data_IF_302517905220
#
_entry.id   IF_302517905220
#
_cell.length_a   1.000
_cell.length_b   1.000
_cell.length_c   1.000
_cell.angle_alpha   90.00
_cell.angle_beta   90.00
_cell.angle_gamma   90.00
#
_symmetry.space_group_name_H-M   'P 1'
#
loop_
_entity.id
_entity.type
_entity.pdbx_description
1 polymer ?
#
# COMPACT_ATOMS: atom_id res chain seq x y z
N UNK A 1 -10.35 14.19 -65.21
CA UNK A 1 -9.64 15.12 -64.35
C UNK A 1 -9.98 16.35 -63.92
N UNK A 2 -9.63 16.22 -62.59
CA UNK A 2 -8.81 15.97 -61.51
C UNK A 2 -9.97 15.98 -60.18
N UNK A 3 -9.38 15.02 -58.93
CA UNK A 3 -8.87 15.21 -58.11
C UNK A 3 -9.34 16.53 -57.18
N UNK A 4 -9.92 16.40 -55.88
CA UNK A 4 -9.00 15.93 -55.09
C UNK A 4 -9.21 15.33 -53.41
N UNK A 5 -8.83 14.41 -53.33
CA UNK A 5 -9.10 13.50 -51.92
C UNK A 5 -8.30 14.08 -51.03
N UNK A 6 -8.67 14.42 -50.16
CA UNK A 6 -8.09 15.20 -48.69
C UNK A 6 -7.42 13.98 -47.70
N UNK A 7 -6.24 13.87 -47.82
CA UNK A 7 -5.47 12.79 -46.63
C UNK A 7 -5.68 13.96 -45.52
N UNK A 8 -6.16 13.81 -44.68
CA UNK A 8 -5.82 14.79 -43.21
C UNK A 8 -6.60 13.89 -41.86
N UNK A 9 -7.52 13.04 -41.80
CA UNK A 9 -8.00 13.06 -40.69
C UNK A 9 -7.48 11.84 -39.92
N UNK A 10 -6.56 10.81 -40.68
CA UNK A 10 -6.10 9.79 -39.76
C UNK A 10 -4.78 10.06 -38.87
N UNK A 11 -4.30 10.44 -38.83
CA UNK A 11 -2.43 10.98 -38.28
C UNK A 11 -2.66 11.66 -36.83
N UNK A 12 -3.83 12.49 -36.65
CA UNK A 12 -3.66 13.14 -35.45
C UNK A 12 -5.20 12.10 -34.88
N UNK A 13 -5.56 11.22 -34.93
CA UNK A 13 -6.23 10.55 -34.39
C UNK A 13 -5.45 9.50 -33.74
N UNK A 14 -4.07 9.08 -34.89
CA UNK A 14 -3.45 7.84 -34.15
C UNK A 14 -2.31 8.55 -33.16
N UNK A 15 -1.64 10.01 -32.91
CA UNK A 15 -0.58 10.51 -31.98
C UNK A 15 -1.72 10.94 -30.80
N UNK A 16 -2.83 11.19 -30.64
CA UNK A 16 -3.69 11.38 -29.51
C UNK A 16 -4.24 9.93 -28.83
N UNK A 17 -4.36 8.92 -29.66
CA UNK A 17 -4.17 7.91 -28.74
C UNK A 17 -2.74 7.06 -28.39
N UNK A 18 -1.59 7.56 -29.58
CA UNK A 18 -0.65 7.37 -28.59
C UNK A 18 -0.41 8.12 -27.38
N UNK A 19 -0.15 9.37 -27.27
CA UNK A 19 0.32 10.19 -25.56
C UNK A 19 -0.92 10.38 -24.78
N UNK A 20 -2.10 9.75 -25.03
CA UNK A 20 -2.73 8.89 -23.49
C UNK A 20 -2.76 7.85 -23.37
N UNK A 21 -2.03 6.63 -24.04
CA UNK A 21 -1.32 5.39 -24.05
C UNK A 21 0.05 5.80 -23.33
N UNK A 22 0.91 6.56 -23.62
CA UNK A 22 1.98 7.01 -22.77
C UNK A 22 1.89 7.73 -21.72
N UNK A 23 1.20 8.45 -21.66
CA UNK A 23 0.35 8.87 -19.97
C UNK A 23 0.10 7.61 -19.17
N UNK A 24 -0.94 7.15 -19.33
CA UNK A 24 -1.29 5.70 -18.92
C UNK A 24 -0.09 4.86 -18.25
N UNK A 25 0.73 4.25 -19.71
CA UNK A 25 1.81 3.64 -19.01
C UNK A 25 2.69 4.32 -18.09
N UNK A 26 2.65 5.65 -18.13
CA UNK A 26 4.24 6.08 -17.28
C UNK A 26 3.43 6.07 -15.90
N UNK A 27 1.93 6.46 -15.66
CA UNK A 27 1.57 6.24 -14.34
C UNK A 27 1.53 5.03 -13.66
N UNK A 28 1.20 3.74 -14.65
CA UNK A 28 1.22 2.39 -13.94
C UNK A 28 2.79 2.40 -13.73
N UNK A 29 3.61 2.59 -14.69
CA UNK A 29 5.02 2.22 -14.49
C UNK A 29 5.22 2.84 -13.15
N UNK A 30 4.79 4.46 -13.14
CA UNK A 30 5.64 5.26 -11.52
C UNK A 30 4.66 4.45 -10.42
N UNK A 31 3.64 3.61 -10.68
CA UNK A 31 2.81 2.97 -9.05
C UNK A 31 3.65 1.48 -8.88
N UNK A 32 3.98 1.01 -10.21
CA UNK A 32 4.87 -0.29 -10.32
C UNK A 32 5.98 0.35 -9.48
N UNK A 33 6.72 0.72 -9.75
CA UNK A 33 8.09 1.41 -9.61
C UNK A 33 7.87 1.61 -7.53
N UNK A 34 7.06 2.86 -7.63
CA UNK A 34 6.66 3.46 -6.34
C UNK A 34 6.27 1.51 -5.15
N UNK A 35 5.45 1.10 -5.73
CA UNK A 35 5.15 -0.40 -4.89
C UNK A 35 6.38 -1.37 -4.57
N UNK A 36 7.37 -1.02 -5.69
CA UNK A 36 7.85 -2.22 -6.03
C UNK A 36 9.29 -1.54 -4.93
N UNK A 37 9.73 0.01 -4.84
CA UNK A 37 10.30 0.41 -3.96
C UNK A 37 10.25 0.36 -2.56
N UNK A 38 8.97 0.92 -1.91
CA UNK A 38 8.05 0.27 -0.62
C UNK A 38 8.41 -0.94 -0.41
N UNK A 39 8.35 -2.18 -0.96
CA UNK A 39 8.30 -3.36 -0.68
C UNK A 39 9.74 -3.67 -0.65
N UNK A 40 10.61 -3.08 -1.06
CA UNK A 40 12.30 -3.31 -0.94
C UNK A 40 12.81 -2.85 0.49
N UNK A 41 12.30 -1.43 0.54
CA UNK A 41 12.80 -0.98 1.89
C UNK A 41 11.88 -1.18 2.35
N UNK A 42 10.75 -1.68 2.94
CA UNK A 42 10.12 -2.62 3.84
C UNK A 42 10.35 -3.48 4.44
N UNK A 43 11.12 -4.75 3.47
CA UNK A 43 11.90 -5.65 3.49
C UNK A 43 13.09 -5.74 3.69
N UNK A 44 14.18 -4.97 3.23
CA UNK A 44 15.31 -4.00 4.32
C UNK A 44 15.16 -3.47 5.10
N UNK A 45 14.66 -3.40 5.77
CA UNK A 45 14.71 -2.51 7.10
C UNK A 45 13.57 -3.68 7.57
N UNK A 46 12.56 -4.75 7.75
CA UNK A 46 12.75 -6.29 8.30
C UNK A 46 14.36 -6.46 8.82
N UNK A 47 14.35 -6.77 7.30
CA UNK A 47 15.75 -7.80 7.62
C UNK A 47 16.75 -7.05 8.97
N UNK A 48 17.08 -6.00 8.08
CA UNK A 48 18.08 -5.53 9.23
C UNK A 48 17.77 -5.29 10.90
N UNK A 49 16.21 -5.17 11.35
CA UNK A 49 15.87 -5.03 12.44
C UNK A 49 15.56 -6.62 13.13
N UNK A 50 15.77 -7.71 12.42
CA UNK A 50 16.00 -9.16 12.72
C UNK A 50 17.18 -9.36 12.71
N UNK A 51 18.05 -8.87 11.91
CA UNK A 51 19.14 -8.80 12.15
C UNK A 51 20.04 -8.09 13.73
N UNK A 52 19.47 -6.88 13.81
CA UNK A 52 20.07 -6.14 15.30
C UNK A 52 19.53 -7.20 16.35
N UNK A 53 18.35 -7.66 16.22
CA UNK A 53 17.85 -8.60 17.26
C UNK A 53 18.44 -9.84 17.50
N UNK A 54 18.94 -10.89 16.30
CA UNK A 54 19.86 -11.76 16.50
C UNK A 54 20.69 -10.88 17.02
N UNK A 55 21.44 -10.11 16.99
CA UNK A 55 22.90 -9.52 17.15
C UNK A 55 23.09 -9.08 19.08
N UNK A 56 21.96 -8.87 19.01
CA UNK A 56 21.89 -8.78 20.80
C UNK A 56 20.75 -9.69 21.57
N UNK A 57 20.56 -10.34 20.83
CA UNK A 57 20.02 -11.95 21.55
C UNK A 57 18.82 -11.55 22.30
N UNK A 58 18.29 -10.02 21.93
CA UNK A 58 16.77 -9.81 22.36
C UNK A 58 17.06 -9.18 23.45
N UNK A 59 18.59 -9.30 24.37
CA UNK A 59 19.11 -8.35 25.43
C UNK A 59 18.60 -6.71 25.48
N UNK A 60 17.18 -6.42 25.13
CA UNK A 60 16.99 -4.82 24.72
C UNK A 60 17.63 -3.81 25.97
N UNK A 61 17.73 -4.82 27.37
CA UNK A 61 17.67 -4.35 28.76
C UNK A 61 19.25 -3.65 28.36
N UNK A 62 20.52 -4.65 28.05
CA UNK A 62 21.43 -4.40 27.61
C UNK A 62 21.85 -3.01 26.79
N UNK A 63 20.78 -3.02 25.68
CA UNK A 63 21.12 -1.94 24.82
C UNK A 63 21.12 -0.77 25.67
N UNK A 64 19.87 -0.77 26.09
CA UNK A 64 19.31 0.76 27.21
C UNK A 64 20.98 0.90 28.09
N UNK A 65 21.54 -0.20 28.75
CA UNK A 65 22.71 -0.30 29.60
C UNK A 65 23.66 0.74 29.30
N UNK A 66 24.08 -0.06 27.62
CA UNK A 66 25.21 0.46 26.84
C UNK A 66 24.82 1.98 26.46
N UNK A 67 23.80 2.73 25.96
CA UNK A 67 23.40 4.10 25.59
C UNK A 67 23.73 4.56 26.41
N UNK A 68 23.29 4.45 27.99
CA UNK A 68 23.11 5.16 29.37
C UNK A 68 24.67 5.36 29.38
N UNK A 69 25.74 4.11 29.29
CA UNK A 69 27.05 4.45 29.11
C UNK A 69 27.41 5.22 28.41
N UNK A 70 27.13 5.01 27.06
CA UNK A 70 27.51 6.19 26.09
C UNK A 70 27.11 7.47 25.96
N UNK A 71 26.51 7.62 26.87
CA UNK A 71 25.17 9.04 27.15
C UNK A 71 26.27 10.06 28.50
N UNK A 72 26.54 8.86 29.25
CA UNK A 72 27.57 9.18 30.13
C UNK A 72 28.90 9.54 29.64
N UNK A 73 29.67 9.03 28.96
CA UNK A 73 30.90 9.20 28.52
C UNK A 73 30.82 10.57 27.42
N UNK A 74 29.93 10.91 26.45
CA UNK A 74 29.93 12.12 25.87
C UNK A 74 29.19 13.16 27.15
N UNK A 75 28.91 13.24 27.93
CA UNK A 75 28.55 14.15 29.27
C UNK A 75 29.58 14.52 29.56
N UNK A 76 30.84 13.67 29.66
CA UNK A 76 32.23 13.93 30.39
C UNK A 76 33.14 14.61 29.37
N UNK A 77 32.96 13.94 28.34
CA UNK A 77 33.54 14.94 27.08
C UNK A 77 32.96 16.42 27.28
N UNK A 78 32.00 16.33 26.79
CA UNK A 78 31.29 17.65 27.21
C UNK A 78 31.78 18.73 28.25
N UNK A 79 31.94 17.96 29.23
CA UNK A 79 32.05 18.44 30.43
C UNK A 79 33.68 19.08 30.72
N UNK A 80 34.64 19.15 29.41
CA UNK A 80 36.19 19.03 29.56
C UNK A 80 36.85 18.24 30.38
N UNK A 81 36.42 16.79 31.15
CA UNK A 81 36.73 15.77 31.73
C UNK A 81 38.11 15.37 30.59
N UNK A 82 39.33 14.97 31.51
CA UNK A 82 40.33 14.61 30.86
C UNK A 82 40.40 13.27 29.95
N UNK A 83 41.40 12.99 28.91
CA UNK A 83 40.77 12.35 27.89
C UNK A 83 41.17 10.57 28.43
N UNK A 84 42.04 10.06 29.40
CA UNK A 84 41.77 8.96 30.44
C UNK A 84 40.82 8.82 31.15
N UNK A 85 40.05 10.01 31.66
CA UNK A 85 38.48 9.36 31.72
C UNK A 85 37.52 9.26 30.86
N UNK A 86 37.96 9.93 29.60
CA UNK A 86 36.69 10.00 28.61
C UNK A 86 37.15 8.57 27.99
N UNK A 87 38.38 7.84 27.71
CA UNK A 87 38.50 7.00 27.55
C UNK A 87 38.50 5.72 28.68
N UNK A 88 38.26 6.05 29.48
CA UNK A 88 37.65 4.91 30.32
C UNK A 88 36.39 4.84 30.95
N UNK A 89 35.90 5.93 30.32
CA UNK A 89 34.53 5.83 30.50
C UNK A 89 33.63 5.30 29.01
N UNK A 90 34.57 4.61 28.04
CA UNK A 90 34.30 4.45 26.70
C UNK A 90 34.59 2.88 26.84
N UNK A 91 35.48 2.74 27.39
CA UNK A 91 36.42 1.56 27.49
C UNK A 91 34.60 0.56 28.63
N UNK A 92 34.54 1.04 29.26
CA UNK A 92 33.12 0.60 29.89
C UNK A 92 31.98 0.61 29.31
N UNK A 93 31.63 1.63 28.35
CA UNK A 93 30.73 1.03 27.63
C UNK A 93 30.84 0.10 26.72
N UNK A 94 32.07 -0.46 25.87
CA UNK A 94 32.57 -1.24 25.03
C UNK A 94 32.01 -2.95 26.08
N UNK A 95 32.82 -2.67 27.49
CA UNK A 95 32.56 -4.08 27.61
C UNK A 95 31.25 -4.51 28.52
N UNK A 96 30.03 -3.40 28.21
CA UNK A 96 28.72 -3.56 28.78
C UNK A 96 28.42 -3.79 26.76
N UNK A 97 28.96 -3.95 25.87
CA UNK A 97 28.53 -4.29 24.59
C UNK A 97 28.61 -5.51 24.27
N UNK A 98 30.24 -5.51 24.74
CA UNK A 98 30.45 -6.88 24.80
C UNK A 98 29.69 -8.25 25.50
N UNK A 99 28.98 -7.52 26.57
CA UNK A 99 28.17 -9.07 27.62
C UNK A 99 26.83 -9.13 26.52
N UNK A 100 26.34 -8.43 25.81
CA UNK A 100 25.22 -8.50 25.38
C UNK A 100 25.39 -8.97 23.69
N UNK A 101 26.57 -8.20 22.77
CA UNK A 101 26.57 -8.43 21.64
C UNK A 101 26.98 -10.02 21.14
N UNK A 102 25.93 -10.80 20.55
CA UNK A 102 26.80 -12.11 19.66
C UNK A 102 26.85 -12.03 18.22
N UNK A 103 27.91 -11.51 17.79
CA UNK A 103 28.10 -11.54 16.51
C UNK A 103 28.03 -12.73 15.95
N UNK A 104 28.58 -14.10 16.40
CA UNK A 104 28.92 -15.36 15.53
C UNK A 104 27.47 -15.83 15.64
N UNK A 105 26.42 -15.84 16.37
CA UNK A 105 24.98 -16.10 16.57
C UNK A 105 24.45 -15.29 15.13
N UNK A 106 24.43 -13.87 15.26
CA UNK A 106 23.92 -13.05 14.28
C UNK A 106 24.27 -13.43 13.15
N UNK A 107 25.36 -13.78 12.88
CA UNK A 107 25.76 -14.30 11.17
C UNK A 107 25.56 -15.65 10.69
N UNK A 108 25.34 -16.39 11.55
CA UNK A 108 24.59 -17.76 11.38
C UNK A 108 23.22 -17.65 11.14
N UNK A 109 22.12 -16.76 11.90
CA UNK A 109 20.93 -16.23 11.78
C UNK A 109 20.97 -15.32 10.16
N UNK A 110 21.91 -15.14 9.99
CA UNK A 110 21.90 -14.17 8.45
C UNK A 110 20.36 -14.48 7.41
N UNK A 111 20.76 -16.03 7.18
CA UNK A 111 19.96 -16.36 5.96
C UNK A 111 18.67 -16.23 6.28
N UNK A 112 18.06 -16.28 8.01
CA UNK A 112 16.78 -16.24 8.47
C UNK A 112 16.43 -14.91 8.59
N UNK A 113 17.22 -14.08 8.92
CA UNK A 113 16.88 -12.49 8.93
C UNK A 113 16.58 -12.23 7.16
N UNK A 114 17.33 -12.40 6.51
CA UNK A 114 17.11 -12.17 4.73
C UNK A 114 15.61 -12.82 4.53
N UNK A 115 15.54 -13.86 5.40
CA UNK A 115 13.91 -15.10 4.89
C UNK A 115 12.96 -13.86 5.50
N UNK A 116 13.08 -13.56 6.43
CA UNK A 116 11.51 -12.47 7.47
C UNK A 116 11.89 -11.28 6.59
N UNK A 117 13.23 -10.53 5.80
CA UNK A 117 13.08 -9.66 4.74
C UNK A 117 11.87 -9.78 3.34
N UNK A 118 12.25 -10.73 2.73
CA UNK A 118 11.52 -11.04 1.55
C UNK A 118 10.23 -11.44 1.81
N UNK A 119 9.79 -12.36 3.37
CA UNK A 119 8.45 -12.45 3.26
C UNK A 119 7.71 -11.01 4.06
N UNK A 120 8.30 -10.12 4.57
CA UNK A 120 7.79 -9.03 4.63
C UNK A 120 7.58 -8.19 3.15
N UNK A 121 8.75 -8.18 2.64
CA UNK A 121 8.37 -7.26 1.49
C UNK A 121 7.21 -8.13 0.74
N UNK A 122 7.26 -9.41 0.37
CA UNK A 122 6.29 -10.29 -0.17
C UNK A 122 4.63 -9.80 0.23
N UNK A 123 4.38 -9.64 1.47
CA UNK A 123 3.20 -8.89 2.55
C UNK A 123 3.21 -7.56 2.25
N UNK A 124 4.24 -7.24 1.98
CA UNK A 124 3.76 -5.31 1.27
C UNK A 124 3.27 -5.41 0.14
N UNK A 125 3.92 -5.86 -0.75
CA UNK A 125 3.45 -6.50 -2.08
C UNK A 125 2.28 -6.78 -2.47
N UNK A 126 1.79 -7.99 -1.99
CA UNK A 126 0.52 -8.52 -1.84
C UNK A 126 -0.86 -7.23 -0.95
N UNK A 127 -0.32 -7.04 0.13
CA UNK A 127 -1.21 -5.91 0.57
C UNK A 127 -1.55 -5.21 -0.42
N UNK A 128 -0.41 -3.84 -1.05
CA UNK A 128 -0.41 -2.61 -2.06
C UNK A 128 -0.91 -3.41 -3.15
N UNK A 129 -0.86 -4.22 -3.89
CA UNK A 129 -1.24 -4.95 -4.78
C UNK A 129 -2.93 -5.14 -5.09
N UNK A 130 -3.51 -6.01 -3.46
CA UNK A 130 -4.74 -5.84 -3.39
C UNK A 130 -5.69 -4.64 -3.29
N UNK A 131 -4.96 -3.70 -2.63
CA UNK A 131 -5.50 -2.45 -2.78
C UNK A 131 -5.53 -1.29 -4.16
N UNK A 132 -4.51 -1.61 -5.18
CA UNK A 132 -4.35 -1.77 -6.13
C UNK A 132 -5.90 -1.87 -7.15
N UNK A 133 -5.69 -3.61 -6.99
CA UNK A 133 -6.90 -4.09 -7.73
C UNK A 133 -8.34 -3.53 -7.71
N UNK A 134 -8.22 -3.28 -6.06
CA UNK A 134 -9.85 -2.52 -5.56
C UNK A 134 -9.73 -1.39 -6.11
N UNK A 135 -9.19 -0.43 -6.37
CA UNK A 135 -8.76 0.76 -6.82
C UNK A 135 -9.31 0.81 -8.84
N UNK A 136 -8.60 -0.01 -8.89
CA UNK A 136 -8.90 -0.28 -10.75
C UNK A 136 -10.00 -0.83 -10.71
N UNK A 137 -10.32 -1.82 -9.95
CA UNK A 137 -11.74 -3.00 -10.33
C UNK A 137 -13.11 -1.82 -9.95
N UNK A 138 -12.92 -0.84 -9.53
CA UNK A 138 -13.86 0.20 -8.77
C UNK A 138 -14.36 -0.41 -7.74
N UNK A 139 -13.97 -0.92 -7.17
CA UNK A 139 -14.87 -1.31 -5.86
C UNK A 139 -15.33 -0.47 -4.40
N UNK A 140 -14.13 1.14 -4.38
CA UNK A 140 -15.12 1.85 -3.74
C UNK A 140 -16.38 2.50 -4.77
N UNK A 141 -16.30 2.10 -5.84
CA UNK A 141 -17.86 3.14 -6.64
C UNK A 141 -18.78 1.79 -6.54
N UNK A 142 -18.63 0.70 -6.65
CA UNK A 142 -19.38 -0.45 -6.54
C UNK A 142 -19.98 -0.36 -4.98
N UNK A 143 -19.42 -0.77 -4.03
CA UNK A 143 -20.16 -0.05 -2.88
C UNK A 143 -21.05 0.80 -2.56
N UNK A 144 -20.30 2.00 -3.07
CA UNK A 144 -21.07 3.60 -3.23
C UNK A 144 -22.33 3.06 -4.31
N UNK A 145 -22.26 2.53 -5.54
CA UNK A 145 -23.22 3.10 -6.43
C UNK A 145 -24.33 1.90 -5.68
N UNK A 146 -23.92 0.62 -5.14
CA UNK A 146 -24.96 -0.65 -4.29
C UNK A 146 -25.81 0.59 -3.61
N UNK A 147 -24.53 1.17 -2.85
CA UNK A 147 -25.35 1.93 -1.22
C UNK A 147 -26.59 3.25 -1.86
N UNK A 148 -26.05 3.76 -2.80
CA UNK A 148 -26.93 4.52 -3.98
C UNK A 148 -28.44 4.22 -4.00
N UNK A 149 -28.33 2.77 -4.72
CA UNK A 149 -29.44 2.58 -5.14
C UNK A 149 -30.72 1.37 -3.59
N UNK A 150 -29.52 1.08 -2.75
CA UNK A 150 -30.13 0.54 -1.46
C UNK A 150 -30.94 2.19 -0.85
N UNK A 151 -30.15 3.29 -0.66
CA UNK A 151 -31.04 4.41 -0.37
C UNK A 151 -31.91 4.57 -0.77
N UNK A 152 -31.84 4.89 -2.19
CA UNK A 152 -33.23 5.14 -3.00
C UNK A 152 -34.25 4.14 -2.69
N UNK A 153 -34.21 2.83 -2.98
CA UNK A 153 -35.18 1.89 -3.01
C UNK A 153 -35.70 2.16 -1.40
N UNK A 154 -34.87 1.83 -0.47
CA UNK A 154 -35.71 2.22 1.30
C UNK A 154 -36.51 3.80 1.14
N UNK A 155 -36.20 4.53 0.57
CA UNK A 155 -36.83 5.82 0.32
C UNK A 155 -38.28 5.58 -0.57
N UNK A 156 -38.08 4.86 -1.68
CA UNK A 156 -39.02 4.48 -2.38
C UNK A 156 -40.12 3.41 -1.97
N UNK A 157 -39.73 2.67 -0.97
CA UNK A 157 -40.36 1.93 -0.01
C UNK A 157 -40.40 0.44 -0.39
N UNK A 158 -39.28 0.06 -0.98
CA UNK A 158 -38.74 -1.05 -1.68
C UNK A 158 -39.39 -1.14 -3.06
N UNK A 159 -39.53 -0.47 -3.76
CA UNK A 159 -39.97 -1.08 -5.15
C UNK A 159 -39.55 0.33 -5.68
N UNK A 160 -38.78 0.08 -6.92
CA UNK A 160 -38.42 1.18 -7.81
C UNK A 160 -37.89 0.74 -9.25
N UNK A 161 -37.86 1.41 -10.57
CA UNK A 161 -37.65 1.33 -12.07
C UNK A 161 -36.14 2.09 -12.10
N UNK A 162 -35.25 1.16 -12.84
CA UNK A 162 -34.57 1.73 -13.70
C UNK A 162 -34.38 3.32 -14.15
N UNK A 163 -35.19 3.84 -14.55
CA UNK A 163 -35.49 5.21 -15.07
C UNK A 163 -35.83 6.34 -13.78
N UNK A 164 -36.44 5.30 -13.04
CA UNK A 164 -36.79 6.35 -11.71
C UNK A 164 -34.96 6.32 -10.67
N UNK A 165 -34.27 5.58 -10.91
CA UNK A 165 -32.89 5.53 -10.81
C UNK A 165 -31.97 6.78 -11.38
N UNK A 166 -32.06 6.50 -12.77
CA UNK A 166 -31.53 8.08 -13.94
C UNK A 166 -32.21 8.98 -13.65
N UNK A 167 -33.39 9.33 -13.08
CA UNK A 167 -34.02 10.44 -12.57
C UNK A 167 -33.70 11.56 -11.30
N UNK A 168 -33.50 10.38 -10.17
CA UNK A 168 -33.38 10.73 -8.67
C UNK A 168 -32.58 10.49 -8.01
N UNK A 169 -31.33 9.81 -8.70
CA UNK A 169 -29.98 9.36 -8.43
C UNK A 169 -28.70 10.04 -9.13
N UNK A 170 -27.73 10.33 -8.60
CA UNK A 170 -26.38 10.74 -9.55
C UNK A 170 -26.06 9.59 -10.46
N UNK A 171 -26.92 8.45 -10.87
CA UNK A 171 -26.25 7.13 -11.45
C UNK A 171 -26.49 7.54 -12.97
N UNK A 172 -25.95 7.01 -13.98
CA UNK A 172 -26.53 7.22 -15.59
C UNK A 172 -27.05 5.72 -15.48
N UNK A 173 -27.60 6.12 -16.87
CA UNK A 173 -28.58 4.24 -16.76
C UNK A 173 -27.88 2.90 -16.95
N UNK A 174 -26.86 3.04 -17.87
CA UNK A 174 -25.72 2.24 -17.90
C UNK A 174 -24.99 1.59 -16.60
N UNK A 175 -24.77 2.48 -15.85
CA UNK A 175 -24.54 2.49 -14.04
C UNK A 175 -24.96 1.44 -13.15
N UNK A 176 -26.89 1.95 -13.10
CA UNK A 176 -28.01 2.05 -12.82
C UNK A 176 -28.13 0.38 -13.21
N UNK A 177 -28.43 0.09 -14.94
CA UNK A 177 -28.06 -1.36 -15.00
C UNK A 177 -27.52 -2.33 -14.72
N UNK A 178 -26.05 -1.98 -14.33
CA UNK A 178 -24.77 -3.16 -13.74
C UNK A 178 -25.29 -3.12 -12.66
N UNK A 179 -25.34 -2.16 -11.62
CA UNK A 179 -25.58 -2.47 -10.47
C UNK A 179 -26.66 -3.06 -10.11
N UNK A 180 -27.73 -2.59 -10.20
CA UNK A 180 -29.02 -3.28 -10.19
C UNK A 180 -28.69 -4.89 -10.83
N UNK A 181 -28.10 -5.04 -11.99
CA UNK A 181 -28.20 -6.50 -12.32
C UNK A 181 -26.96 -7.42 -11.49
N UNK A 182 -26.18 -6.94 -11.13
CA UNK A 182 -24.91 -7.38 -9.95
C UNK A 182 -26.04 -8.03 -8.41
N UNK A 183 -27.28 -6.79 -8.37
CA UNK A 183 -27.67 -6.86 -6.88
C UNK A 183 -28.92 -8.05 -7.02
N UNK A 184 -29.30 -8.27 -8.09
CA UNK A 184 -30.32 -9.26 -8.19
C UNK A 184 -29.56 -10.69 -8.62
N UNK A 185 -28.24 -10.60 -9.18
CA UNK A 185 -27.72 -12.13 -8.90
C UNK A 185 -27.11 -12.67 -7.67
N UNK A 186 -26.91 -11.72 -6.57
CA UNK A 186 -26.80 -11.51 -5.27
C UNK A 186 -28.01 -11.95 -4.58
N UNK A 187 -29.16 -11.68 -5.17
CA UNK A 187 -30.40 -12.27 -4.37
C UNK A 187 -30.82 -10.66 -3.51
N UNK A 188 -30.11 -9.45 -3.41
CA UNK A 188 -30.63 -8.30 -3.05
C UNK A 188 -31.62 -7.66 -3.38
N UNK A 189 -32.13 -8.05 -4.58
CA UNK A 189 -32.91 -7.63 -5.57
C UNK A 189 -34.26 -8.69 -5.86
N UNK A 190 -35.44 -8.68 -5.88
CA UNK A 190 -36.27 -9.85 -7.13
C UNK A 190 -36.59 -8.48 -8.08
N UNK A 191 -37.06 -8.80 -9.18
CA UNK A 191 -37.78 -8.91 -10.05
C UNK A 191 -39.17 -8.33 -9.87
N UNK A 192 -39.89 -7.48 -9.98
CA UNK A 192 -41.06 -7.11 -9.69
C UNK A 192 -42.32 -6.40 -10.66
N UNK A 193 -42.46 -6.99 -11.79
CA UNK A 193 -42.85 -6.44 -12.96
C UNK A 193 -41.86 -5.79 -13.79
N UNK A 194 -42.68 -4.66 -13.75
CA UNK A 194 -41.56 -3.75 -14.67
C UNK A 194 -40.40 -3.01 -14.27
N UNK A 195 -40.06 -3.41 -12.70
CA UNK A 195 -39.47 -2.75 -11.49
C UNK A 195 -39.02 -3.63 -10.79
N UNK A 196 -38.03 -3.26 -10.10
CA UNK A 196 -36.81 -3.89 -8.79
C UNK A 196 -38.04 -4.00 -7.47
N UNK A 197 -37.56 -4.89 -6.64
CA UNK A 197 -38.57 -4.64 -4.96
C UNK A 197 -36.81 -5.31 -4.00
N UNK A 198 -36.42 -4.90 -2.87
CA UNK A 198 -36.06 -5.13 -2.13
C UNK A 198 -36.28 -6.87 -1.83
N UNK A 199 -35.45 -7.41 -1.77
CA UNK A 199 -35.69 -8.69 -1.16
C UNK A 199 -35.96 -8.86 0.42
#
# INVERSE_FOLDING_TARGET
MPETALPGGGAVFLCFRSALSAGLWTILLVMSLARFLLSLIAGASAALIAFSAFYTRGDTGGVFRFLRARGEARRLEAAGASAEQVAAAKARALDIAQGFADPAFATQMLPVALLIGVVVAALVWTLFGRRLKRAEAGGERADVQERMVLKYAYRSGGRFTLRDLEEKSPLSFEQAREVTGRMLERGMLQRDGDGYRLS
#
